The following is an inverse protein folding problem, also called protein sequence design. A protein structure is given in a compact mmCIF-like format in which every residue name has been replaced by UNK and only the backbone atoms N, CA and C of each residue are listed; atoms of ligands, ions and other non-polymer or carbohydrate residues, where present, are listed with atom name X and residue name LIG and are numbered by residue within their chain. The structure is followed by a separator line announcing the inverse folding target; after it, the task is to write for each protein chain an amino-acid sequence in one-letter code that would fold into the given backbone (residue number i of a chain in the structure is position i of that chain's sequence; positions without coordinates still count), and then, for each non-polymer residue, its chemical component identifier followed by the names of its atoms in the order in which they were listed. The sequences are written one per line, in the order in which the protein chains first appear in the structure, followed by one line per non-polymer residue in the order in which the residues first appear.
data_IF_715247056347
#
_entry.id   IF_715247056347
#
_cell.length_a   1.000
_cell.length_b   1.000
_cell.length_c   1.000
_cell.angle_alpha   90.00
_cell.angle_beta   90.00
_cell.angle_gamma   90.00
#
_symmetry.space_group_name_H-M   'P 1'
#
loop_
_entity.id
_entity.type
_entity.pdbx_description
1 polymer ?
#
# COMPACT_ATOMS: atom_id res chain seq x y z
N UNK A 1 -6.82 -14.33 17.66
CA UNK A 1 -8.19 -13.63 16.81
C UNK A 1 -7.54 -12.23 16.17
N UNK A 2 -6.82 -11.99 15.37
CA UNK A 2 -6.42 -10.06 15.13
C UNK A 2 -6.83 -10.14 14.02
N UNK A 3 -8.11 -9.01 14.22
CA UNK A 3 -8.69 -8.55 13.57
C UNK A 3 -7.69 -6.76 13.17
N UNK A 4 -7.38 -6.60 12.04
CA UNK A 4 -6.99 -6.01 11.41
C UNK A 4 -8.08 -4.92 10.80
N UNK A 5 -7.94 -3.96 12.00
CA UNK A 5 -8.73 -2.36 11.69
C UNK A 5 -7.78 -1.32 11.46
N UNK A 6 -7.91 -1.03 10.00
CA UNK A 6 -7.42 0.12 9.97
C UNK A 6 -8.31 1.59 10.12
N UNK A 7 -8.07 1.78 10.76
CA UNK A 7 -9.01 3.26 11.56
C UNK A 7 -8.66 4.51 10.47
N UNK A 8 -9.38 5.07 9.52
CA UNK A 8 -9.72 5.73 9.09
C UNK A 8 -9.93 7.00 9.97
N UNK A 9 -8.27 7.93 10.28
CA UNK A 9 -9.04 9.71 11.27
C UNK A 9 -8.94 10.32 9.89
N UNK A 10 -9.27 11.45 9.64
CA UNK A 10 -8.70 12.90 9.08
C UNK A 10 -8.39 13.46 10.22
N UNK A 11 -7.20 13.87 9.75
CA UNK A 11 -6.13 14.54 11.42
C UNK A 11 -6.68 15.98 10.49
N UNK A 12 -6.62 17.53 11.58
CA UNK A 12 -7.32 18.38 11.94
C UNK A 12 -5.35 19.13 11.34
N UNK A 13 -5.99 20.39 10.63
CA UNK A 13 -4.45 21.53 10.67
C UNK A 13 -4.44 22.18 11.88
N UNK A 14 -3.03 22.27 12.50
CA UNK A 14 -2.51 23.16 13.37
C UNK A 14 -0.67 23.29 12.83
N UNK A 15 -0.58 24.82 13.86
CA UNK A 15 0.62 25.20 12.51
C UNK A 15 1.98 24.78 13.55
N UNK A 16 2.95 24.51 12.81
CA UNK A 16 4.66 24.88 12.62
C UNK A 16 5.33 25.59 13.83
N UNK A 17 5.96 25.60 14.82
CA UNK A 17 7.45 25.20 14.84
C UNK A 17 8.33 25.75 13.99
N UNK A 18 8.95 26.97 13.54
CA UNK A 18 10.51 27.20 13.33
C UNK A 18 11.27 27.03 13.36
N UNK A 19 12.27 26.02 13.25
CA UNK A 19 13.69 26.06 13.49
C UNK A 19 14.89 26.25 12.30
N UNK A 20 15.55 26.68 11.97
CA UNK A 20 15.91 27.29 10.77
C UNK A 20 17.34 26.36 10.63
N UNK A 21 18.12 26.30 9.44
CA UNK A 21 19.19 26.36 8.94
C UNK A 21 20.70 25.12 9.66
N UNK A 22 20.93 24.06 9.15
CA UNK A 22 21.60 24.07 8.04
C UNK A 22 21.92 23.25 7.11
N UNK A 23 22.73 23.03 5.95
CA UNK A 23 22.82 22.07 4.80
C UNK A 23 23.83 20.71 5.00
N UNK A 24 23.58 19.72 4.15
CA UNK A 24 24.25 18.69 3.50
C UNK A 24 24.49 17.27 4.28
N UNK A 25 24.89 16.43 3.08
CA UNK A 25 24.21 15.18 2.47
C UNK A 25 24.09 13.89 3.00
N UNK A 26 23.28 13.23 2.42
CA UNK A 26 23.43 11.37 2.59
C UNK A 26 22.19 11.27 3.38
N UNK A 27 21.47 10.94 2.07
CA UNK A 27 20.17 10.42 2.16
C UNK A 27 20.53 8.86 2.95
N UNK A 28 20.65 9.28 4.34
CA UNK A 28 19.96 7.55 5.02
C UNK A 28 18.87 7.35 5.02
N UNK A 29 18.31 5.91 4.10
CA UNK A 29 17.60 5.68 3.80
C UNK A 29 17.35 4.88 4.78
N UNK A 30 16.42 5.83 5.77
CA UNK A 30 15.53 5.64 7.06
C UNK A 30 14.49 4.86 6.16
N UNK A 31 14.32 3.68 5.68
CA UNK A 31 13.48 2.68 5.65
C UNK A 31 12.57 2.84 6.58
N UNK A 32 11.70 4.24 6.10
CA UNK A 32 9.88 4.02 6.88
C UNK A 32 9.50 2.78 6.03
N UNK A 33 9.72 1.66 6.52
CA UNK A 33 8.77 0.60 6.55
C UNK A 33 7.23 0.92 6.36
N UNK A 34 7.33 1.40 5.11
CA UNK A 34 5.48 1.93 5.35
C UNK A 34 4.52 0.69 5.84
N UNK A 35 3.91 0.77 6.72
CA UNK A 35 2.60 -0.61 6.45
C UNK A 35 2.81 -1.30 5.70
N UNK A 36 2.77 -1.11 4.32
CA UNK A 36 2.87 -1.37 3.18
C UNK A 36 3.71 -2.06 2.32
N UNK A 37 5.14 -2.12 2.64
CA UNK A 37 6.34 -2.71 2.90
C UNK A 37 5.93 -4.38 3.09
N UNK A 38 5.40 -4.50 4.51
CA UNK A 38 5.23 -5.56 5.35
C UNK A 38 4.31 -6.93 4.21
N UNK A 39 3.32 -5.91 3.57
CA UNK A 39 2.43 -7.04 2.67
C UNK A 39 1.67 -6.26 1.36
N UNK A 40 2.53 -7.51 0.66
CA UNK A 40 1.55 -7.23 -0.89
C UNK A 40 0.40 -7.18 -1.31
N UNK A 41 -0.28 -6.90 -0.53
CA UNK A 41 -1.65 -6.78 -1.07
C UNK A 41 -2.29 -5.79 -0.15
N UNK A 42 -2.60 -4.32 -0.71
CA UNK A 42 -3.47 -3.35 -0.12
C UNK A 42 -4.71 -3.52 -0.13
N UNK A 43 -5.82 -3.64 0.71
CA UNK A 43 -7.23 -3.29 0.59
C UNK A 43 -7.60 -1.48 0.76
N UNK A 44 -8.50 -1.59 -0.11
CA UNK A 44 -9.28 0.00 -0.22
C UNK A 44 -10.65 -0.27 0.11
N UNK A 45 -11.36 0.72 0.02
CA UNK A 45 -13.26 0.53 0.00
C UNK A 45 -13.43 1.53 -1.06
N UNK A 46 -14.07 1.00 -2.06
CA UNK A 46 -14.65 2.08 -2.70
C UNK A 46 -15.77 2.49 -2.59
N UNK A 47 -16.13 3.64 -2.13
CA UNK A 47 -17.67 4.31 -1.80
C UNK A 47 -18.56 4.11 -2.98
N UNK A 48 -17.92 4.67 -3.78
CA UNK A 48 -18.78 4.91 -5.33
C UNK A 48 -19.50 3.78 -5.95
N UNK A 49 -18.98 2.25 -5.44
CA UNK A 49 -19.22 0.89 -5.52
C UNK A 49 -19.88 0.01 -4.80
N UNK A 50 -19.61 0.68 -3.22
CA UNK A 50 -20.03 -0.06 -1.92
C UNK A 50 -19.40 -0.81 -1.88
N UNK A 51 -17.74 -1.31 -2.42
CA UNK A 51 -16.97 -2.60 -2.58
C UNK A 51 -15.65 -2.22 -1.83
N UNK A 52 -15.53 -3.65 -1.12
CA UNK A 52 -14.35 -3.54 -0.93
C UNK A 52 -13.24 -4.64 -1.80
N UNK A 53 -12.03 -3.83 -2.18
CA UNK A 53 -10.74 -3.78 -3.55
C UNK A 53 -9.80 -4.27 -2.78
N UNK A 54 -9.06 -5.62 -2.97
CA UNK A 54 -8.10 -5.67 -2.77
C UNK A 54 -6.90 -5.52 -4.23
N UNK A 55 -5.74 -5.30 -3.22
CA UNK A 55 -4.98 -4.91 -5.15
C UNK A 55 -3.36 -6.00 -4.22
N UNK A 56 -2.96 -6.19 -5.15
CA UNK A 56 -1.60 -6.91 -4.81
C UNK A 56 -0.36 -5.55 -5.63
N UNK A 57 0.24 -5.37 -4.51
CA UNK A 57 1.66 -4.50 -5.54
C UNK A 57 2.50 -4.87 -6.77
N UNK A 58 2.66 -6.32 -6.09
CA UNK A 58 3.44 -7.29 -7.15
C UNK A 58 3.00 -7.22 -8.07
N UNK A 59 2.11 -8.33 -8.51
CA UNK A 59 1.50 -8.54 -10.35
C UNK A 59 0.74 -7.32 -10.06
N UNK A 60 0.08 -6.66 -9.27
CA UNK A 60 -0.94 -5.78 -10.43
C UNK A 60 -2.53 -6.48 -10.04
N UNK A 61 -2.42 -7.71 -9.64
CA UNK A 61 -3.93 -8.69 -9.51
C UNK A 61 -4.73 -7.70 -8.44
N UNK A 62 -6.08 -8.08 -8.80
CA UNK A 62 -6.89 -7.23 -8.47
C UNK A 62 -7.85 -8.01 -7.62
N UNK A 63 -8.88 -8.27 -6.73
CA UNK A 63 -10.27 -8.29 -6.32
C UNK A 63 -10.91 -7.21 -5.83
N UNK A 64 -12.83 -7.50 -6.17
CA UNK A 64 -13.48 -6.68 -5.40
C UNK A 64 -14.76 -7.69 -5.03
N UNK A 65 -15.31 -7.38 -3.93
CA UNK A 65 -16.70 -8.07 -3.51
C UNK A 65 -17.11 -7.08 -2.41
N UNK A 66 -18.48 -6.79 -2.15
CA UNK A 66 -19.15 -6.26 -1.15
C UNK A 66 -18.61 -7.07 0.12
N UNK A 67 -18.31 -8.17 0.45
CA UNK A 67 -17.68 -9.29 1.55
C UNK A 67 -16.40 -8.98 1.87
N UNK A 68 -16.10 -8.45 2.89
CA UNK A 68 -14.89 -8.47 3.52
C UNK A 68 -14.11 -9.83 3.65
N UNK A 69 -15.16 -10.42 4.20
CA UNK A 69 -14.15 -11.87 4.28
C UNK A 69 -13.77 -12.52 3.49
N UNK A 70 -14.36 -12.09 1.88
CA UNK A 70 -14.00 -12.99 0.71
C UNK A 70 -12.80 -12.36 0.15
N UNK A 71 -12.68 -10.88 0.59
CA UNK A 71 -11.05 -9.84 0.34
C UNK A 71 -10.00 -10.63 0.93
N UNK A 72 -10.23 -10.47 2.37
CA UNK A 72 -9.69 -10.95 3.55
C UNK A 72 -8.55 -12.36 3.29
N UNK A 73 -9.65 -13.51 2.54
CA UNK A 73 -9.68 -14.53 2.02
C UNK A 73 -8.81 -14.68 0.60
N UNK A 74 -8.99 -14.07 0.21
CA UNK A 74 -8.20 -13.37 -1.47
C UNK A 74 -7.01 -12.95 -1.07
N UNK A 75 -6.67 -12.06 0.05
CA UNK A 75 -5.67 -11.97 0.68
C UNK A 75 -4.57 -12.92 0.97
N UNK A 76 -5.05 -13.50 1.94
CA UNK A 76 -4.55 -14.79 2.70
C UNK A 76 -3.92 -15.57 1.38
N UNK A 77 -4.79 -16.41 0.29
CA UNK A 77 -4.57 -17.48 -0.50
C UNK A 77 -3.90 -16.57 -1.67
N UNK A 78 -3.86 -15.26 -1.92
CA UNK A 78 -3.15 -14.89 -3.10
C UNK A 78 -1.88 -15.22 -3.52
N UNK A 79 -1.18 -15.59 -4.09
CA UNK A 79 0.08 -16.00 -4.46
C UNK A 79 0.25 -15.22 -5.85
N UNK A 80 1.72 -14.50 -5.98
CA UNK A 80 1.85 -13.78 -7.15
C UNK A 80 3.27 -14.81 -8.08
N UNK A 81 2.70 -14.88 -9.19
CA UNK A 81 3.78 -15.84 -10.26
C UNK A 81 5.11 -14.49 -9.94
N UNK A 82 6.20 -15.44 -9.47
CA UNK A 82 7.20 -14.48 -9.61
C UNK A 82 7.77 -13.93 -10.75
N UNK A 83 7.73 -14.89 -11.88
CA UNK A 83 8.67 -14.08 -13.02
C UNK A 83 7.43 -13.09 -13.81
N UNK A 84 6.25 -12.97 -13.66
CA UNK A 84 5.49 -11.88 -14.10
C UNK A 84 5.20 -10.85 -13.29
N UNK A 85 5.84 -11.02 -11.56
CA UNK A 85 6.01 -10.15 -10.91
C UNK A 85 7.43 -9.26 -11.39
N UNK A 86 8.14 -10.16 -11.76
CA UNK A 86 9.85 -9.22 -11.84
C UNK A 86 9.60 -8.47 -13.51
N UNK A 87 8.83 -9.35 -14.11
CA UNK A 87 8.66 -8.44 -15.40
C UNK A 87 7.75 -7.22 -15.81
N UNK A 88 6.81 -7.13 -14.43
CA UNK A 88 6.04 -5.50 -14.24
C UNK A 88 6.81 -5.21 -12.95
N UNK A 89 7.49 -5.61 -12.62
CA UNK A 89 8.45 -4.28 -11.77
C UNK A 89 9.38 -3.62 -13.06
N UNK A 90 10.40 -4.74 -13.62
CA UNK A 90 11.08 -3.97 -14.84
C UNK A 90 10.42 -2.75 -15.80
N UNK A 91 8.99 -3.14 -15.79
CA UNK A 91 8.53 -2.14 -16.42
C UNK A 91 8.01 -1.23 -16.28
N UNK A 92 7.53 -1.19 -14.95
CA UNK A 92 7.49 0.46 -14.14
C UNK A 92 8.54 0.88 -13.74
N UNK A 93 9.57 0.49 -13.41
CA UNK A 93 10.86 1.24 -12.75
C UNK A 93 10.63 2.36 -14.23
N UNK A 94 11.01 1.20 -15.36
CA UNK A 94 11.43 2.38 -17.03
C UNK A 94 10.37 2.93 -17.19
N UNK A 95 9.22 3.32 -16.48
CA UNK A 95 8.30 4.63 -16.67
C UNK A 95 8.68 5.69 -15.91
N UNK A 96 8.91 5.33 -14.83
CA UNK A 96 9.03 6.39 -13.63
C UNK A 96 10.08 7.70 -13.80
N UNK A 97 11.49 7.78 -15.31
CA UNK A 97 12.13 8.94 -15.78
C UNK A 97 11.08 9.76 -16.33
#
# INVERSE_FOLDING_TARGET
MAARIRVLRPRPARPRPRLAVVPSPSSSWSASVSSWDVWPVGVEWDEFRSLHIARCQRCAGSFASASWAEVDRWADTHRCDAELAALLALVTDRRAA
#
